data_IF_181985890615
#
_entry.id   IF_181985890615
#
_cell.length_a   1.000
_cell.length_b   1.000
_cell.length_c   1.000
_cell.angle_alpha   90.00
_cell.angle_beta   90.00
_cell.angle_gamma   90.00
#
_symmetry.space_group_name_H-M   'P 1'
#
loop_
_entity.id
_entity.type
_entity.pdbx_description
1 polymer ?
#
# COMPACT_ATOMS: atom_id res chain seq x y z
N UNK A 1 20.62 -2.54 9.29
CA UNK A 1 20.43 -1.31 9.90
C UNK A 1 21.56 -0.54 10.82
N UNK A 2 21.40 -1.46 12.06
CA UNK A 2 22.89 -1.19 13.47
C UNK A 2 24.02 -1.25 12.62
N UNK A 3 24.29 -2.33 11.72
CA UNK A 3 25.41 -2.47 10.97
C UNK A 3 25.56 -0.68 10.51
N UNK A 4 25.38 0.01 9.60
CA UNK A 4 25.57 1.26 9.57
C UNK A 4 25.23 2.12 10.25
N UNK A 5 24.19 2.30 11.26
CA UNK A 5 24.49 2.97 12.40
C UNK A 5 25.77 2.77 13.25
N UNK A 6 26.30 2.39 13.37
CA UNK A 6 27.43 1.80 14.79
C UNK A 6 28.43 1.46 13.43
N UNK A 7 28.57 1.75 12.89
CA UNK A 7 29.74 1.73 11.56
C UNK A 7 30.55 3.19 11.55
N UNK A 8 31.96 3.09 11.56
CA UNK A 8 32.42 4.22 11.44
C UNK A 8 32.22 5.62 9.97
N UNK A 9 31.12 5.95 9.92
CA UNK A 9 30.74 6.40 8.43
C UNK A 9 30.51 8.02 9.25
N UNK A 10 30.22 8.89 7.91
CA UNK A 10 30.31 10.44 8.46
C UNK A 10 28.59 10.42 8.63
N UNK A 11 28.63 11.55 9.11
CA UNK A 11 26.69 11.54 9.69
C UNK A 11 25.80 11.61 8.81
N UNK A 12 26.17 12.36 7.12
CA UNK A 12 25.67 12.53 6.01
C UNK A 12 25.15 10.79 5.78
N UNK A 13 26.38 10.26 5.09
CA UNK A 13 26.21 8.52 5.28
C UNK A 13 25.16 8.02 5.92
N UNK A 14 25.12 7.91 7.05
CA UNK A 14 24.04 7.61 7.98
C UNK A 14 22.87 7.81 7.67
N UNK A 15 22.93 9.14 7.53
CA UNK A 15 20.93 9.86 7.59
C UNK A 15 21.17 9.17 6.12
N UNK A 16 21.42 9.39 4.84
CA UNK A 16 21.40 8.60 3.81
C UNK A 16 21.03 7.33 3.83
N UNK A 17 21.85 6.28 4.13
CA UNK A 17 21.41 5.01 4.45
C UNK A 17 20.43 4.53 5.41
N UNK A 18 20.36 5.34 6.37
CA UNK A 18 18.99 5.08 6.90
C UNK A 18 17.34 5.34 6.11
N UNK A 19 17.97 6.59 5.58
CA UNK A 19 16.52 7.00 4.80
C UNK A 19 16.19 6.03 3.17
N UNK A 20 17.50 5.42 3.31
CA UNK A 20 17.53 4.52 2.03
C UNK A 20 16.58 3.21 2.44
N UNK A 21 17.01 3.06 3.87
CA UNK A 21 16.87 1.42 4.41
C UNK A 21 15.08 1.37 5.15
N UNK A 22 14.59 2.69 5.48
CA UNK A 22 13.33 2.82 5.70
C UNK A 22 13.06 3.14 5.18
N UNK A 23 12.73 3.17 3.84
CA UNK A 23 11.68 3.60 3.01
C UNK A 23 10.49 3.23 2.93
N UNK A 24 10.79 1.44 2.83
CA UNK A 24 9.44 0.45 3.01
C UNK A 24 8.66 1.12 4.06
N UNK A 25 9.13 1.56 4.92
CA UNK A 25 8.29 1.98 6.26
C UNK A 25 7.06 2.76 5.74
N UNK A 26 7.03 3.27 5.00
CA UNK A 26 5.93 3.96 4.20
C UNK A 26 4.67 3.05 4.46
N UNK A 27 4.79 1.22 3.67
CA UNK A 27 3.77 0.91 4.06
C UNK A 27 3.03 0.24 5.32
N UNK A 28 4.10 0.47 6.63
CA UNK A 28 3.42 0.08 7.60
C UNK A 28 2.50 1.37 8.31
N UNK A 29 3.20 2.47 7.58
CA UNK A 29 2.56 4.19 8.44
C UNK A 29 1.33 3.87 7.13
N UNK A 30 1.12 3.75 6.30
CA UNK A 30 -0.47 3.34 4.89
C UNK A 30 -1.01 2.64 5.87
N UNK A 31 -0.79 1.72 6.20
CA UNK A 31 -1.75 0.68 6.88
C UNK A 31 -2.16 1.19 7.95
N UNK A 32 -1.37 1.58 8.90
CA UNK A 32 -1.80 2.21 10.03
C UNK A 32 -2.85 3.12 9.85
N UNK A 33 -2.14 4.31 9.11
CA UNK A 33 -3.33 5.29 8.83
C UNK A 33 -5.07 4.93 8.18
N UNK A 34 -4.57 3.77 7.16
CA UNK A 34 -5.88 2.92 6.74
C UNK A 34 -6.73 2.99 7.93
N UNK A 35 -5.84 1.90 8.68
CA UNK A 35 -7.09 1.10 9.70
C UNK A 35 -7.55 2.35 10.50
N UNK A 36 -7.16 3.20 11.27
CA UNK A 36 -7.36 4.24 12.22
C UNK A 36 -8.41 4.93 11.23
N UNK A 37 -8.36 5.35 10.00
CA UNK A 37 -9.33 6.12 9.70
C UNK A 37 -10.99 5.24 9.43
N UNK A 38 -11.12 4.19 10.03
CA UNK A 38 -12.29 3.20 10.17
C UNK A 38 -13.26 4.46 11.59
N UNK A 39 -12.21 3.99 12.61
CA UNK A 39 -12.70 4.25 13.65
C UNK A 39 -13.17 5.87 13.63
N UNK A 40 -12.23 6.80 13.47
CA UNK A 40 -12.01 8.21 13.04
C UNK A 40 -13.79 8.45 12.63
N UNK A 41 -13.73 7.87 11.12
CA UNK A 41 -15.10 7.95 10.32
C UNK A 41 -16.17 7.61 10.84
N UNK A 42 -16.19 6.67 11.97
CA UNK A 42 -17.60 6.15 12.94
C UNK A 42 -17.80 7.00 13.91
N UNK A 43 -16.65 7.57 14.47
CA UNK A 43 -16.65 8.33 15.75
C UNK A 43 -17.65 10.00 15.09
N UNK A 44 -16.99 10.06 13.67
CA UNK A 44 -17.59 11.71 13.27
C UNK A 44 -19.13 11.01 12.93
N UNK A 45 -18.91 9.83 12.11
CA UNK A 45 -20.74 9.70 11.73
C UNK A 45 -21.27 9.71 12.78
N UNK A 46 -21.12 9.12 14.43
CA UNK A 46 -21.93 9.32 15.41
C UNK A 46 -22.05 10.53 16.64
N UNK A 47 -21.52 11.78 15.66
CA UNK A 47 -21.21 12.65 16.80
C UNK A 47 -20.10 12.93 17.85
N UNK A 48 -19.80 11.57 18.22
CA UNK A 48 -18.55 11.76 18.90
C UNK A 48 -17.75 13.01 18.97
N UNK A 49 -17.10 13.25 17.44
CA UNK A 49 -15.77 13.88 17.50
C UNK A 49 -16.72 15.37 16.53
N UNK A 50 -16.11 16.33 17.03
CA UNK A 50 -16.09 17.66 16.69
C UNK A 50 -16.13 18.10 15.20
N UNK A 51 -16.89 18.48 14.31
CA UNK A 51 -16.36 19.02 12.95
C UNK A 51 -15.49 19.87 12.76
N UNK A 52 -14.51 20.51 14.38
CA UNK A 52 -13.50 21.40 14.51
C UNK A 52 -12.23 20.40 14.86
N UNK A 53 -13.00 19.12 15.61
CA UNK A 53 -11.64 18.08 16.00
C UNK A 53 -11.65 17.22 14.56
N UNK A 54 -12.54 17.07 14.07
CA UNK A 54 -12.57 15.94 12.29
C UNK A 54 -11.49 17.20 11.40
N UNK A 55 -11.39 18.57 11.25
CA UNK A 55 -11.04 19.44 10.53
C UNK A 55 -9.32 19.17 11.61
N UNK A 56 -8.84 19.13 12.43
CA UNK A 56 -8.24 19.12 13.02
C UNK A 56 -7.28 17.78 12.48
N UNK A 57 -8.34 16.42 12.29
CA UNK A 57 -7.58 15.53 12.16
C UNK A 57 -7.36 15.29 10.40
N UNK A 58 -7.98 16.58 9.27
CA UNK A 58 -7.34 17.06 8.88
C UNK A 58 -5.57 16.93 8.02
N UNK A 59 -5.30 17.40 9.19
CA UNK A 59 -3.45 17.46 9.07
C UNK A 59 -2.75 16.52 8.81
N UNK A 60 -3.55 15.19 9.21
CA UNK A 60 -3.19 14.06 8.60
C UNK A 60 -3.23 13.55 7.34
N UNK A 61 -3.83 14.35 6.39
CA UNK A 61 -3.65 14.46 5.11
C UNK A 61 -2.69 14.95 4.59
N UNK A 62 -2.07 16.03 5.19
CA UNK A 62 -0.66 16.54 4.47
C UNK A 62 0.48 15.59 4.33
N UNK A 63 0.60 14.69 5.20
CA UNK A 63 1.37 13.40 4.73
C UNK A 63 1.12 12.32 3.43
N UNK A 64 0.14 12.76 2.97
CA UNK A 64 -0.70 12.00 1.54
C UNK A 64 -0.14 13.49 0.59
N UNK A 65 -0.24 14.85 0.76
CA UNK A 65 0.51 15.45 -0.19
C UNK A 65 1.63 15.58 -0.12
N UNK A 66 2.31 15.63 0.74
CA UNK A 66 3.73 15.41 0.59
C UNK A 66 4.25 14.19 -0.10
N UNK A 67 3.63 12.74 0.22
CA UNK A 67 3.56 11.54 -0.55
C UNK A 67 3.39 12.23 -2.22
N UNK A 68 2.18 12.55 -2.55
CA UNK A 68 1.88 12.81 -3.66
C UNK A 68 2.86 13.68 -4.27
N UNK A 69 3.28 15.02 -3.81
CA UNK A 69 4.85 15.68 -4.01
C UNK A 69 5.60 14.83 -4.75
N UNK A 70 6.46 14.21 -3.71
CA UNK A 70 7.56 13.41 -3.59
C UNK A 70 7.28 12.14 -5.26
N UNK A 71 5.99 11.53 -5.16
CA UNK A 71 6.31 10.99 -6.33
C UNK A 71 6.41 11.85 -7.54
N UNK A 72 5.42 12.73 -7.79
CA UNK A 72 5.12 14.17 -8.49
C UNK A 72 6.64 14.23 -9.49
N UNK A 73 7.78 14.88 -8.79
CA UNK A 73 8.38 15.56 -8.60
C UNK A 73 9.62 14.45 -9.12
N UNK A 74 9.79 13.28 -8.30
CA UNK A 74 10.36 11.77 -9.14
C UNK A 74 9.81 11.39 -10.01
N UNK A 75 8.94 11.45 -10.84
CA UNK A 75 8.49 10.97 -11.94
C UNK A 75 8.55 12.35 -13.14
N UNK A 76 8.56 13.44 -12.93
CA UNK A 76 9.90 14.82 -13.30
C UNK A 76 10.71 14.36 -13.78
N UNK A 77 11.53 14.57 -12.66
CA UNK A 77 13.05 14.03 -12.79
C UNK A 77 13.41 12.80 -13.71
N UNK A 78 12.58 11.97 -13.64
CA UNK A 78 12.86 10.42 -14.47
C UNK A 78 12.90 10.81 -15.78
N UNK A 79 11.72 11.24 -16.21
CA UNK A 79 10.98 11.96 -17.60
C UNK A 79 11.34 12.87 -18.24
N UNK A 80 11.85 14.06 -17.85
CA UNK A 80 11.66 15.33 -17.95
C UNK A 80 10.52 15.81 -18.10
N UNK A 81 10.66 17.19 -17.52
CA UNK A 81 9.57 18.06 -17.27
C UNK A 81 9.06 18.87 -18.82
N UNK A 82 7.27 18.75 -18.46
CA UNK A 82 6.25 18.90 -19.84
C UNK A 82 5.35 19.45 -19.40
N UNK A 83 4.50 20.22 -19.85
CA UNK A 83 2.87 20.67 -19.19
C UNK A 83 2.19 19.15 -19.77
N UNK A 84 2.25 18.43 -20.97
CA UNK A 84 1.77 17.35 -21.30
C UNK A 84 2.04 15.97 -20.21
N UNK A 85 3.48 15.52 -19.88
CA UNK A 85 3.81 14.91 -18.93
C UNK A 85 2.86 14.90 -17.67
N UNK A 86 2.90 16.13 -17.11
CA UNK A 86 2.65 17.13 -15.83
C UNK A 86 1.15 16.72 -15.77
N UNK A 87 0.54 16.43 -16.32
CA UNK A 87 -1.31 16.33 -16.77
C UNK A 87 -1.33 15.36 -17.32
N UNK A 88 -0.88 14.57 -17.88
CA UNK A 88 -0.95 13.14 -18.10
C UNK A 88 -0.35 12.08 -16.19
N UNK A 89 0.99 12.20 -15.82
CA UNK A 89 0.90 12.03 -14.29
C UNK A 89 0.01 12.27 -13.47
N UNK A 90 -0.15 14.09 -13.43
CA UNK A 90 -1.30 14.34 -12.07
C UNK A 90 -2.54 13.01 -12.20
N UNK A 91 -3.26 12.85 -13.85
CA UNK A 91 -4.35 12.23 -14.01
C UNK A 91 -4.10 10.33 -13.51
N UNK A 92 -2.53 10.21 -13.67
CA UNK A 92 -2.39 8.51 -13.09
C UNK A 92 -2.06 8.42 -11.26
N UNK A 93 -1.53 9.60 -10.86
CA UNK A 93 -1.54 9.80 -9.39
C UNK A 93 -2.32 8.75 -8.70
N UNK A 94 -3.56 9.43 -8.80
CA UNK A 94 -4.47 9.02 -7.91
C UNK A 94 -4.77 7.29 -8.35
N UNK A 95 -4.66 6.91 -9.00
CA UNK A 95 -4.38 5.58 -9.84
C UNK A 95 -2.99 4.96 -8.57
N UNK A 96 -2.12 5.34 -9.47
CA UNK A 96 -0.82 5.01 -8.58
C UNK A 96 -0.73 5.28 -7.24
N UNK A 97 -1.17 5.93 -6.42
CA UNK A 97 -1.27 6.02 -5.36
C UNK A 97 -2.49 4.86 -4.01
N UNK A 98 -3.46 4.79 -5.13
CA UNK A 98 -4.25 4.00 -4.65
C UNK A 98 -3.84 2.19 -4.69
N UNK A 99 -3.37 2.18 -5.85
CA UNK A 99 -2.17 0.77 -5.74
C UNK A 99 -1.14 1.04 -4.79
N UNK A 100 -0.21 1.83 -4.50
CA UNK A 100 0.05 1.80 -3.53
C UNK A 100 -0.27 1.85 -2.49
N UNK A 101 -1.28 2.29 -2.18
CA UNK A 101 -2.10 1.74 -0.76
C UNK A 101 -2.49 0.36 -0.99
N UNK A 102 -3.63 -0.03 -1.80
CA UNK A 102 -3.28 -1.97 -1.53
C UNK A 102 -2.61 -2.78 -1.53
N UNK A 103 -1.42 -2.55 -1.59
CA UNK A 103 -0.32 -3.34 -1.51
C UNK A 103 0.44 -2.66 -0.20
N UNK A 104 -0.11 -1.68 0.67
CA UNK A 104 0.31 -1.88 1.82
C UNK A 104 -0.03 -2.80 2.81
N UNK A 105 -0.37 -3.79 2.59
CA UNK A 105 -1.11 -4.53 3.92
C UNK A 105 0.32 -5.72 3.66
N UNK A 106 0.57 -6.36 2.35
CA UNK A 106 1.69 -7.03 1.76
C UNK A 106 3.00 -6.91 2.49
N UNK A 107 3.44 -5.26 1.81
CA UNK A 107 4.63 -4.99 1.74
C UNK A 107 5.04 -4.48 3.48
N UNK A 108 4.02 -3.84 4.07
CA UNK A 108 3.81 -3.94 6.19
C UNK A 108 4.24 -4.85 6.18
N UNK A 109 3.43 -5.82 6.01
CA UNK A 109 4.16 -7.44 6.57
C UNK A 109 5.87 -7.43 6.19
N UNK A 110 5.85 -7.62 5.17
CA UNK A 110 7.36 -7.83 4.72
C UNK A 110 8.09 -7.17 6.15
N UNK A 111 8.18 -5.72 5.81
CA UNK A 111 8.95 -4.51 6.59
C UNK A 111 8.78 -4.95 8.09
N UNK A 112 7.82 -5.27 8.41
CA UNK A 112 7.74 -5.99 10.18
C UNK A 112 8.19 -7.18 10.11
N UNK A 113 8.22 -7.93 9.53
CA UNK A 113 9.54 -9.13 9.64
C UNK A 113 10.79 -8.73 9.62
N UNK A 114 11.24 -7.99 8.89
CA UNK A 114 12.57 -7.20 8.22
C UNK A 114 12.93 -6.94 9.22
N UNK A 115 12.07 -5.76 9.86
CA UNK A 115 12.27 -5.17 11.11
C UNK A 115 12.64 -5.92 12.53
N UNK A 116 11.86 -7.10 12.30
CA UNK A 116 11.96 -7.97 13.64
C UNK A 116 13.05 -9.34 13.75
N UNK A 117 13.38 -8.89 12.73
CA UNK A 117 14.50 -10.21 12.32
C UNK A 117 14.08 -11.73 11.82
N UNK A 118 12.37 -11.71 11.70
CA UNK A 118 11.76 -12.81 11.41
C UNK A 118 12.63 -13.45 10.31
N UNK A 119 13.21 -14.30 10.28
CA UNK A 119 13.30 -15.21 9.02
C UNK A 119 12.23 -15.33 8.07
N UNK A 120 12.07 -14.56 7.44
CA UNK A 120 10.72 -15.50 5.88
C UNK A 120 11.74 -16.48 5.09
N UNK A 121 10.52 -17.83 4.87
CA UNK A 121 11.56 -18.66 3.68
C UNK A 121 12.28 -17.78 2.34
N UNK A 122 12.82 -18.12 1.98
CA UNK A 122 13.46 -17.46 0.62
C UNK A 122 13.06 -18.42 -0.25
N UNK A 123 11.72 -18.69 -0.80
CA UNK A 123 11.28 -19.25 -1.57
C UNK A 123 12.04 -19.35 -3.23
N UNK A 124 12.62 -19.73 -3.52
CA UNK A 124 12.99 -19.59 -5.18
C UNK A 124 12.59 -19.46 -6.11
N UNK A 125 11.97 -18.32 -6.68
CA UNK A 125 10.64 -18.41 -8.08
C UNK A 125 11.33 -19.41 -8.91
N UNK A 126 10.38 -20.41 -9.01
CA UNK A 126 10.48 -21.76 -9.67
C UNK A 126 11.22 -21.66 -10.95
N UNK A 127 12.23 -22.36 -10.98
CA UNK A 127 12.62 -22.47 -12.86
C UNK A 127 11.80 -23.30 -13.64
N UNK A 128 10.57 -22.39 -14.66
CA UNK A 128 10.20 -23.52 -15.37
C UNK A 128 10.89 -24.21 -16.51
N UNK A 129 11.44 -24.90 -16.51
CA UNK A 129 12.37 -26.08 -17.76
C UNK A 129 11.29 -26.13 -18.95
N UNK A 130 11.14 -25.22 -19.69
CA UNK A 130 10.26 -24.87 -20.57
C UNK A 130 10.52 -25.44 -22.02
N UNK A 131 11.06 -27.04 -22.10
CA UNK A 131 11.20 -27.54 -23.18
C UNK A 131 10.99 -28.28 -23.60
N UNK A 132 9.61 -28.64 -23.26
CA UNK A 132 8.79 -29.42 -23.75
C UNK A 132 6.94 -29.10 -23.55
N UNK A 133 6.04 -29.52 -24.40
CA UNK A 133 4.75 -29.65 -24.49
C UNK A 133 4.01 -29.69 -23.61
N UNK A 134 4.63 -29.51 -21.83
CA UNK A 134 3.95 -30.31 -20.78
C UNK A 134 3.39 -28.94 -20.64
N UNK A 135 2.17 -29.10 -20.38
CA UNK A 135 1.26 -27.83 -19.45
C UNK A 135 1.80 -27.46 -18.22
N UNK A 136 2.34 -25.84 -17.89
CA UNK A 136 2.19 -25.22 -17.24
C UNK A 136 1.74 -25.43 -15.48
N UNK A 137 0.52 -26.39 -16.03
CA UNK A 137 -0.01 -26.49 -14.22
C UNK A 137 0.14 -27.92 -13.53
N UNK A 138 1.02 -28.67 -14.54
CA UNK A 138 1.21 -29.98 -13.34
C UNK A 138 2.32 -29.66 -12.66
N UNK A 139 3.28 -28.80 -12.47
CA UNK A 139 4.56 -28.46 -11.87
C UNK A 139 4.48 -28.59 -10.11
N UNK A 140 4.63 -29.35 -9.25
CA UNK A 140 4.82 -29.40 -8.40
C UNK A 140 4.81 -27.84 -6.86
N UNK A 141 5.57 -27.12 -7.98
CA UNK A 141 5.19 -25.53 -7.21
C UNK A 141 4.22 -25.09 -7.16
N UNK A 142 3.38 -24.98 -7.83
CA UNK A 142 1.76 -24.71 -7.97
C UNK A 142 0.58 -25.43 -7.25
N UNK A 143 1.15 -26.10 -5.96
CA UNK A 143 0.61 -26.10 -4.76
C UNK A 143 0.22 -24.93 -4.15
N UNK A 144 0.09 -23.20 -4.48
CA UNK A 144 -0.12 -22.53 -4.23
C UNK A 144 -1.04 -22.31 -2.72
N UNK A 145 -1.12 -22.78 -1.70
CA UNK A 145 -2.22 -22.82 -0.67
C UNK A 145 -1.80 -21.28 -0.72
N UNK A 146 -3.35 -20.68 -0.81
CA UNK A 146 -3.75 -19.32 -0.47
C UNK A 146 -2.84 -18.67 0.47
N UNK A 147 -2.20 -17.62 0.78
CA UNK A 147 -1.67 -17.08 2.22
C UNK A 147 -2.63 -16.71 2.52
N UNK A 148 -2.75 -16.64 4.24
CA UNK A 148 -3.52 -15.90 5.10
C UNK A 148 -3.54 -14.57 4.60
N UNK A 149 -2.52 -13.80 4.20
CA UNK A 149 -2.29 -12.56 4.12
C UNK A 149 -3.66 -12.25 2.99
N UNK A 150 -3.74 -13.00 1.81
CA UNK A 150 -4.33 -12.51 0.51
C UNK A 150 -6.11 -12.54 1.39
N UNK A 151 -6.41 -13.03 2.34
CA UNK A 151 -8.05 -13.11 3.23
C UNK A 151 -7.60 -11.68 3.64
N UNK A 152 -6.76 -11.31 4.52
CA UNK A 152 -7.00 -9.94 4.84
C UNK A 152 -7.00 -8.63 3.49
N UNK A 153 -6.38 -9.44 2.49
CA UNK A 153 -6.68 -8.26 1.85
C UNK A 153 -7.88 -8.01 1.22
N UNK A 154 -8.49 -9.23 1.11
CA UNK A 154 -10.18 -8.93 0.68
C UNK A 154 -11.12 -8.91 1.79
N UNK A 155 -10.87 -8.91 3.15
CA UNK A 155 -11.09 -8.09 4.29
C UNK A 155 -11.47 -6.72 3.90
N UNK A 156 -9.88 -6.09 4.10
CA UNK A 156 -10.30 -4.75 3.91
C UNK A 156 -10.54 -3.98 2.82
N UNK A 157 -10.50 -5.02 1.13
CA UNK A 157 -11.53 -4.31 0.13
C UNK A 157 -13.17 -4.45 0.45
N UNK A 158 -13.53 -5.34 1.35
CA UNK A 158 -14.93 -5.61 1.40
C UNK A 158 -15.65 -4.11 2.46
N UNK A 159 -14.40 -3.68 3.31
CA UNK A 159 -14.49 -3.00 4.72
C UNK A 159 -14.72 -1.97 3.96
N UNK A 160 -13.60 -1.66 3.53
CA UNK A 160 -13.65 0.07 2.84
C UNK A 160 -14.74 0.25 1.88
N UNK A 161 -14.90 -0.65 0.58
CA UNK A 161 -16.07 -0.66 0.04
C UNK A 161 -17.13 -0.66 0.84
N UNK A 162 -17.70 -0.58 1.62
CA UNK A 162 -18.63 -1.00 2.86
C UNK A 162 -18.65 0.46 3.01
N UNK A 163 -17.48 0.97 3.72
CA UNK A 163 -17.35 2.12 4.23
C UNK A 163 -17.34 3.44 2.96
N UNK A 164 -16.95 3.36 1.98
CA UNK A 164 -17.63 3.86 1.00
C UNK A 164 -19.13 4.09 0.85
N UNK A 165 -19.81 3.06 0.71
CA UNK A 165 -21.31 3.08 0.42
C UNK A 165 -22.06 3.61 1.81
N UNK A 166 -21.39 3.28 2.65
CA UNK A 166 -22.56 3.82 3.75
C UNK A 166 -21.70 5.44 3.95
N UNK A 167 -20.70 6.13 3.59
CA UNK A 167 -19.95 7.32 3.88
C UNK A 167 -21.45 8.20 2.91
N UNK A 168 -21.35 7.98 1.57
CA UNK A 168 -22.83 7.96 0.68
C UNK A 168 -24.28 8.13 1.23
N UNK A 169 -24.33 7.03 2.06
CA UNK A 169 -25.39 6.91 2.53
C UNK A 169 -26.13 7.60 3.65
N UNK A 170 -24.95 8.34 4.67
CA UNK A 170 -25.07 8.83 5.58
C UNK A 170 -24.46 10.25 5.00
N UNK A 171 -23.72 11.04 4.02
CA UNK A 171 -24.26 11.92 3.49
C UNK A 171 -22.21 12.40 4.43
N UNK A 172 -21.75 11.69 5.23
CA UNK A 172 -20.51 11.78 5.59
C UNK A 172 -19.02 11.81 4.51
N UNK A 173 -19.07 13.05 3.90
CA UNK A 173 -17.78 13.05 2.38
C UNK A 173 -16.49 13.22 3.05
N UNK A 174 -16.09 13.74 4.48
CA UNK A 174 -15.06 14.33 4.80
C UNK A 174 -13.73 13.42 4.33
N UNK A 175 -13.71 12.02 4.58
CA UNK A 175 -12.96 11.18 3.71
C UNK A 175 -13.34 10.24 2.78
N UNK A 176 -14.16 10.19 2.21
CA UNK A 176 -14.42 9.67 1.09
C UNK A 176 -13.76 9.69 0.00
N UNK A 177 -12.91 10.97 -0.22
CA UNK A 177 -11.40 10.37 -1.43
C UNK A 177 -10.83 9.38 -1.00
N UNK A 178 -10.13 9.39 0.21
CA UNK A 178 -9.35 8.23 0.95
C UNK A 178 -10.03 7.49 1.22
N UNK A 179 -11.35 7.15 1.36
CA UNK A 179 -11.90 5.82 1.41
C UNK A 179 -11.90 5.04 -0.21
N UNK A 180 -12.54 5.84 -1.02
CA UNK A 180 -12.16 5.51 -2.25
C UNK A 180 -10.89 4.74 -2.87
N UNK A 181 -10.24 5.59 -2.46
CA UNK A 181 -8.45 5.11 -3.12
C UNK A 181 -8.64 3.94 -2.58
N UNK A 182 -8.59 3.79 -0.98
CA UNK A 182 -8.42 2.46 -0.23
C UNK A 182 -9.34 0.98 -0.67
N UNK A 183 -10.68 1.71 -1.50
CA UNK A 183 -11.48 0.33 -1.55
C UNK A 183 -11.10 0.08 -2.92
N UNK A 184 -10.66 0.97 -3.36
CA UNK A 184 -10.22 0.58 -5.01
C UNK A 184 -8.45 0.02 -5.00
N UNK A 185 -7.67 -0.24 -3.99
CA UNK A 185 -6.55 0.09 -4.47
C UNK A 185 -6.62 -1.69 -3.40
N UNK A 186 -6.97 -1.91 -2.49
CA UNK A 186 -7.21 -3.27 -1.68
C UNK A 186 -8.22 -3.72 -2.76
N UNK A 187 -9.30 -3.98 -3.31
CA UNK A 187 -10.00 -4.29 -4.33
C UNK A 187 -9.31 -4.91 -5.22
N UNK A 188 -8.00 -4.46 -6.15
CA UNK A 188 -7.00 -4.73 -6.89
C UNK A 188 -6.40 -5.62 -6.84
N UNK A 189 -5.69 -5.16 -5.48
CA UNK A 189 -4.67 -6.35 -4.78
C UNK A 189 -5.56 -7.42 -4.61
N UNK A 190 -6.80 -7.22 -3.89
CA UNK A 190 -6.97 -8.71 -3.83
C UNK A 190 -7.41 -9.47 -4.69
N UNK A 191 -8.04 -8.98 -5.64
CA UNK A 191 -8.64 -9.75 -7.25
C UNK A 191 -7.21 -10.08 -7.41
N UNK A 192 -5.98 -9.38 -7.96
CA UNK A 192 -4.68 -9.73 -8.44
C UNK A 192 -4.20 -11.19 -7.53
N UNK A 193 -4.52 -11.33 -6.36
CA UNK A 193 -4.02 -11.80 -5.11
C UNK A 193 -4.98 -13.33 -5.27
N UNK A 194 -6.28 -13.14 -5.25
CA UNK A 194 -7.01 -14.25 -5.61
C UNK A 194 -6.87 -14.67 -6.97
N UNK A 195 -6.66 -13.86 -8.24
CA UNK A 195 -6.19 -14.51 -9.49
C UNK A 195 -5.63 -15.41 -9.72
N UNK A 196 -4.18 -15.11 -8.80
CA UNK A 196 -2.74 -15.54 -9.15
C UNK A 196 -2.84 -17.08 -8.28
N UNK A 197 -4.04 -17.18 -7.08
CA UNK A 197 -3.87 -18.45 -6.50
C UNK A 197 -5.11 -19.64 -6.97
N UNK A 198 -6.03 -19.31 -7.76
CA UNK A 198 -7.29 -19.72 -7.69
C UNK A 198 -7.38 -19.93 -9.15
N UNK A 199 -7.40 -19.07 -9.87
CA UNK A 199 -7.78 -19.02 -11.54
C UNK A 199 -6.41 -19.33 -12.71
N UNK A 200 -5.21 -19.63 -11.84
CA UNK A 200 -3.78 -19.87 -12.86
C UNK A 200 -3.79 -21.53 -12.41
N UNK A 201 -4.46 -22.41 -12.14
CA UNK A 201 -4.93 -23.57 -11.83
C UNK A 201 -5.25 -24.37 -12.81
#
# INVERSE_FOLDING_TARGET
MLSVLKGNFGWAKKVHATAHLLNAVIFIAVLLVSLSSIPVWFAFYKGIISHDLFQAAAIFLVGFVIIALVYFFGNMGLTGFSWKKAFRYLWELPLFLSVSMGLALHNGQAVWEGITGKKSPFIRTPKYNLKSQNTWTENVYNQLQIPPTTYFEVLLAVIFTLIVVLSIYTGTYEMLVFHVMLAFGYTLIAWTSLRSYVFNR
#
